data_IF_592697397535
#
_entry.id   IF_592697397535
#
_cell.length_a   1.000
_cell.length_b   1.000
_cell.length_c   1.000
_cell.angle_alpha   90.00
_cell.angle_beta   90.00
_cell.angle_gamma   90.00
#
_symmetry.space_group_name_H-M   'P 1'
#
loop_
_entity.id
_entity.type
_entity.pdbx_description
1 polymer ?
#
# COMPACT_ATOMS: atom_id res chain seq x y z
N UNK A 1 19.39 -0.61 -10.06
CA UNK A 1 20.68 -1.16 -10.14
C UNK A 1 19.94 -1.43 -8.20
N UNK A 2 20.52 -2.91 -7.87
CA UNK A 2 20.91 -2.83 -6.58
C UNK A 2 22.01 -2.08 -6.06
N UNK A 3 23.08 -2.13 -6.98
CA UNK A 3 24.60 -1.64 -6.15
C UNK A 3 24.77 -0.76 -7.25
N UNK A 4 26.11 -0.03 -6.89
CA UNK A 4 26.65 0.94 -7.34
C UNK A 4 26.75 1.04 -9.05
N UNK A 5 27.79 -0.01 -9.49
CA UNK A 5 27.37 -0.86 -10.28
C UNK A 5 26.30 -1.93 -10.58
N UNK A 6 26.20 -1.96 -12.07
CA UNK A 6 26.04 -3.33 -12.48
C UNK A 6 25.93 -4.42 -12.34
N UNK A 7 25.71 -5.29 -11.54
CA UNK A 7 26.08 -6.94 -11.97
C UNK A 7 25.70 -7.95 -12.15
N UNK A 8 26.81 -8.92 -12.54
CA UNK A 8 26.03 -10.27 -13.66
C UNK A 8 24.76 -10.60 -12.85
N UNK A 9 23.96 -11.28 -13.51
CA UNK A 9 23.32 -12.16 -12.82
C UNK A 9 21.94 -11.17 -12.03
N UNK A 10 22.05 -10.15 -11.69
CA UNK A 10 20.90 -9.26 -10.95
C UNK A 10 19.69 -9.57 -11.46
N UNK A 11 19.47 -9.69 -13.25
CA UNK A 11 18.46 -9.35 -13.40
C UNK A 11 17.60 -10.76 -13.85
N UNK A 12 18.10 -11.92 -13.48
CA UNK A 12 17.83 -13.37 -13.28
C UNK A 12 17.65 -13.54 -11.68
N UNK A 13 17.98 -12.84 -10.34
CA UNK A 13 17.93 -12.87 -9.07
C UNK A 13 16.50 -12.58 -8.58
N UNK A 14 16.37 -14.07 -8.31
CA UNK A 14 15.25 -14.21 -7.31
C UNK A 14 15.06 -13.83 -5.29
N UNK A 15 16.04 -13.13 -5.46
CA UNK A 15 16.45 -13.26 -4.08
C UNK A 15 15.61 -12.27 -3.07
N UNK A 16 15.39 -13.13 -1.68
CA UNK A 16 14.09 -12.70 -1.15
C UNK A 16 13.73 -11.05 -0.72
N UNK A 17 15.25 -10.44 -0.45
CA UNK A 17 14.88 -9.45 0.13
C UNK A 17 15.50 -8.35 -1.01
N UNK A 18 14.31 -7.12 -1.13
CA UNK A 18 14.44 -5.89 -2.19
C UNK A 18 14.70 -4.82 -1.64
N UNK A 19 16.39 -4.87 -0.76
CA UNK A 19 16.64 -3.89 0.24
C UNK A 19 16.97 -2.33 -0.22
N UNK A 20 17.37 -2.08 -2.02
CA UNK A 20 17.60 -1.22 -2.55
C UNK A 20 15.71 -0.38 -2.77
N UNK A 21 14.77 -1.51 -2.67
CA UNK A 21 13.41 -0.52 -2.85
C UNK A 21 13.05 0.10 -1.31
N UNK A 22 13.99 0.11 -0.53
CA UNK A 22 13.31 0.83 0.68
C UNK A 22 13.33 2.13 0.67
N UNK A 23 13.19 3.32 -0.57
CA UNK A 23 13.05 4.10 -0.85
C UNK A 23 12.13 4.59 -1.00
N UNK A 24 11.11 3.61 -1.51
CA UNK A 24 9.65 3.13 -2.06
C UNK A 24 8.84 2.96 -0.61
N UNK A 25 9.40 1.80 0.17
CA UNK A 25 8.48 1.17 1.54
C UNK A 25 9.71 1.19 2.62
N UNK A 26 9.50 1.14 3.84
CA UNK A 26 8.77 2.37 4.07
C UNK A 26 8.86 3.40 4.18
N UNK A 27 10.47 3.80 3.61
CA UNK A 27 10.82 4.93 2.63
C UNK A 27 9.46 5.67 2.28
N UNK A 28 10.12 7.19 1.24
CA UNK A 28 9.21 8.16 0.58
C UNK A 28 10.03 8.77 -0.71
N UNK A 29 10.93 8.13 -0.62
CA UNK A 29 12.22 8.92 -1.99
C UNK A 29 11.87 8.81 -2.60
N UNK A 30 11.27 7.56 -3.45
CA UNK A 30 10.73 7.14 -4.79
C UNK A 30 9.64 6.95 -4.82
N UNK A 31 8.43 8.13 -5.64
CA UNK A 31 7.31 8.30 -5.95
C UNK A 31 6.75 8.73 -6.75
N UNK A 32 5.85 8.17 -7.11
CA UNK A 32 5.03 8.59 -8.75
C UNK A 32 4.66 10.45 -9.16
N UNK A 33 4.67 11.33 -7.98
CA UNK A 33 4.70 12.76 -7.80
C UNK A 33 5.55 13.28 -8.20
N UNK A 34 7.13 13.22 -7.92
CA UNK A 34 8.44 13.74 -7.45
C UNK A 34 9.56 13.05 -8.02
N UNK A 35 9.22 11.59 -8.38
CA UNK A 35 10.35 10.92 -8.89
C UNK A 35 9.97 9.81 -9.75
N UNK A 36 9.41 9.88 -10.51
CA UNK A 36 8.42 8.80 -11.33
C UNK A 36 9.26 8.24 -12.31
N UNK A 37 10.34 8.52 -12.52
CA UNK A 37 11.28 7.91 -13.53
C UNK A 37 11.93 6.49 -12.66
N UNK A 38 12.22 6.69 -11.30
CA UNK A 38 12.44 5.87 -9.67
C UNK A 38 11.63 4.93 -9.81
N UNK A 39 10.04 5.69 -9.48
CA UNK A 39 8.89 4.88 -9.35
C UNK A 39 8.89 4.03 -10.07
N UNK A 40 8.91 4.02 -11.51
CA UNK A 40 8.97 3.01 -12.46
C UNK A 40 10.12 2.24 -12.75
N UNK A 41 11.28 2.71 -12.03
CA UNK A 41 12.32 1.61 -12.41
C UNK A 41 12.40 0.41 -11.53
N UNK A 42 11.76 0.68 -9.66
CA UNK A 42 11.49 0.10 -8.61
C UNK A 42 10.63 -0.81 -8.91
N UNK A 43 9.58 -0.33 -9.91
CA UNK A 43 8.24 -1.51 -10.31
C UNK A 43 9.25 -2.51 -11.45
N UNK A 44 9.98 -2.55 -11.92
CA UNK A 44 10.66 -2.82 -13.15
C UNK A 44 11.50 -3.96 -12.07
N UNK A 45 12.53 -3.29 -11.46
CA UNK A 45 13.24 -3.90 -9.63
C UNK A 45 12.72 -5.27 -9.06
N UNK A 46 11.12 -4.74 -9.12
CA UNK A 46 10.48 -5.74 -8.24
C UNK A 46 9.84 -6.93 -9.17
N UNK A 47 9.28 -6.46 -10.29
CA UNK A 47 9.00 -7.37 -10.89
C UNK A 47 9.98 -8.50 -11.54
N UNK A 48 11.35 -8.14 -11.90
CA UNK A 48 12.11 -9.18 -11.86
C UNK A 48 12.35 -10.01 -10.76
N UNK A 49 12.41 -9.42 -9.87
CA UNK A 49 12.51 -10.47 -8.58
C UNK A 49 11.47 -11.53 -8.31
N UNK A 50 10.53 -11.15 -8.79
CA UNK A 50 9.48 -12.14 -8.85
C UNK A 50 9.39 -13.08 -8.09
N UNK A 51 8.23 -14.35 -8.22
CA UNK A 51 7.99 -15.49 -6.75
C UNK A 51 8.27 -16.45 -6.83
N UNK A 52 9.36 -17.00 -7.61
CA UNK A 52 9.98 -18.02 -8.11
C UNK A 52 9.84 -19.11 -6.93
N UNK A 53 8.98 -20.12 -7.04
CA UNK A 53 8.78 -21.59 -6.13
C UNK A 53 9.59 -21.99 -5.36
N UNK A 54 10.54 -21.90 -6.13
CA UNK A 54 11.87 -22.23 -5.87
C UNK A 54 12.80 -21.11 -4.88
N UNK A 55 12.16 -20.29 -4.90
CA UNK A 55 13.19 -19.04 -4.08
C UNK A 55 12.83 -19.51 -2.59
N UNK A 56 14.00 -18.02 -1.97
CA UNK A 56 13.55 -18.62 -0.62
C UNK A 56 12.75 -17.54 -0.35
N UNK A 57 12.01 -16.83 -1.34
CA UNK A 57 10.49 -15.80 -0.84
C UNK A 57 9.19 -16.57 0.24
N UNK A 58 9.10 -15.96 1.01
CA UNK A 58 8.57 -16.57 2.04
C UNK A 58 7.75 -15.58 2.81
N UNK A 59 7.13 -15.85 3.71
CA UNK A 59 6.12 -15.15 4.50
C UNK A 59 6.30 -13.52 4.44
N UNK A 60 7.56 -12.60 5.45
CA UNK A 60 7.88 -11.57 5.64
C UNK A 60 8.10 -10.92 3.88
N UNK A 61 8.68 -11.61 3.08
CA UNK A 61 8.99 -11.29 1.71
C UNK A 61 7.49 -10.49 0.88
N UNK A 62 6.43 -12.02 0.97
CA UNK A 62 4.97 -11.69 0.40
C UNK A 62 4.60 -10.29 1.01
N UNK A 63 4.58 -10.28 2.57
CA UNK A 63 4.21 -8.79 3.11
C UNK A 63 4.80 -7.54 2.50
N UNK A 64 6.05 -7.81 2.81
CA UNK A 64 7.11 -6.80 2.35
C UNK A 64 6.62 -6.04 0.62
N UNK A 65 6.81 -6.77 -0.47
CA UNK A 65 6.73 -6.93 -1.61
C UNK A 65 5.09 -6.01 -1.87
N UNK A 66 4.11 -6.64 -0.96
CA UNK A 66 2.76 -6.11 -1.22
C UNK A 66 2.13 -4.47 -0.36
N UNK A 67 3.04 -4.31 0.50
CA UNK A 67 3.53 -2.71 0.76
C UNK A 67 4.29 -2.07 -0.55
N UNK A 68 5.48 -2.54 -1.37
CA UNK A 68 5.79 -1.75 -2.11
C UNK A 68 4.79 -1.42 -3.37
N UNK A 69 4.45 -3.01 -4.08
CA UNK A 69 3.16 -2.68 -4.83
C UNK A 69 1.93 -1.79 -4.79
N UNK A 70 1.92 -1.84 -3.37
CA UNK A 70 0.38 -0.73 -3.21
C UNK A 70 1.10 0.38 -3.38
N UNK A 71 2.44 1.35 -2.32
CA UNK A 71 2.89 2.06 -2.96
C UNK A 71 3.34 2.82 -4.17
N UNK A 72 3.51 1.89 -4.79
CA UNK A 72 3.45 2.10 -6.09
C UNK A 72 2.22 1.85 -7.58
N UNK A 73 1.07 1.91 -6.52
CA UNK A 73 -0.29 1.91 -7.34
C UNK A 73 -0.75 0.87 -8.07
N UNK A 74 0.07 -0.20 -7.70
CA UNK A 74 0.21 -1.62 -8.77
C UNK A 74 -1.06 -2.43 -8.19
N UNK A 75 -2.35 -2.02 -7.81
CA UNK A 75 -3.33 -3.60 -6.87
C UNK A 75 -3.62 -4.52 -7.16
N UNK A 76 -3.41 -5.09 -8.52
CA UNK A 76 -3.50 -6.44 -9.11
C UNK A 76 -2.28 -7.32 -8.50
N UNK A 77 -0.89 -6.73 -8.95
CA UNK A 77 0.54 -7.27 -8.13
C UNK A 77 0.01 -7.05 -6.49
N UNK A 78 -0.22 -6.37 -5.86
CA UNK A 78 -0.36 -5.91 -4.57
C UNK A 78 -1.64 -7.06 -3.95
N UNK A 79 -2.58 -7.25 -4.64
CA UNK A 79 -3.55 -8.20 -4.11
C UNK A 79 -3.15 -9.81 -4.61
N UNK A 80 -2.74 -9.93 -5.93
CA UNK A 80 -2.03 -10.97 -6.34
C UNK A 80 -0.83 -11.57 -5.16
N UNK A 81 0.34 -10.65 -4.69
CA UNK A 81 0.76 -11.44 -3.33
C UNK A 81 0.19 -11.35 -2.06
N UNK A 82 -0.63 -10.62 -1.93
CA UNK A 82 -1.58 -10.96 -0.46
C UNK A 82 -2.43 -12.52 -0.52
N UNK A 83 -2.70 -12.79 -1.61
CA UNK A 83 -3.27 -14.00 -1.83
C UNK A 83 -2.38 -14.89 -1.81
N UNK A 84 -0.81 -14.95 -2.39
CA UNK A 84 0.16 -15.81 -1.86
C UNK A 84 0.65 -15.93 -0.95
N UNK A 85 0.76 -15.16 0.32
CA UNK A 85 0.84 -15.03 1.50
C UNK A 85 0.06 -16.08 2.30
N UNK A 86 -1.54 -16.20 2.17
CA UNK A 86 -2.74 -17.13 2.12
C UNK A 86 -2.42 -18.62 2.33
N UNK A 87 -1.50 -18.69 1.02
CA UNK A 87 -0.85 -20.28 0.33
C UNK A 87 -0.48 -21.11 1.77
N UNK A 88 -0.60 -22.52 2.06
CA UNK A 88 -0.26 -23.65 3.18
C UNK A 88 1.02 -23.26 3.11
N UNK A 89 2.26 -22.49 2.05
CA UNK A 89 3.98 -22.43 2.64
C UNK A 89 4.01 -21.49 2.87
N UNK A 90 2.88 -20.34 3.50
CA UNK A 90 3.61 -18.88 3.75
C UNK A 90 2.98 -18.87 4.95
N UNK A 91 1.90 -19.25 5.49
CA UNK A 91 0.67 -19.23 6.57
C UNK A 91 0.30 -20.71 7.15
N UNK A 92 0.46 -21.02 8.35
CA UNK A 92 0.03 -21.95 9.51
C UNK A 92 -1.25 -22.14 9.13
N UNK A 93 -1.85 -23.12 9.62
CA UNK A 93 -3.09 -23.32 9.64
C UNK A 93 -4.25 -22.37 10.63
N UNK A 94 -3.35 -22.10 11.99
CA UNK A 94 -3.59 -20.97 12.51
C UNK A 94 -3.43 -19.75 12.57
N UNK A 95 -3.32 -19.45 10.89
CA UNK A 95 -2.87 -18.19 10.54
C UNK A 95 -1.70 -17.50 10.99
N UNK A 96 -0.77 -17.88 11.75
CA UNK A 96 0.44 -17.55 11.88
C UNK A 96 1.17 -17.48 10.57
N UNK A 97 2.49 -16.59 10.10
CA UNK A 97 3.40 -16.70 9.20
C UNK A 97 4.13 -17.85 9.12
N UNK A 98 4.51 -18.24 8.17
CA UNK A 98 5.77 -19.62 7.88
C UNK A 98 6.41 -19.25 7.25
N UNK A 99 7.84 -19.34 7.77
CA UNK A 99 9.20 -19.01 6.82
C UNK A 99 9.82 -20.46 6.95
N UNK A 100 9.05 -21.31 7.01
CA UNK A 100 9.45 -22.57 8.35
C UNK A 100 10.65 -21.66 9.25
N UNK A 101 10.87 -21.64 10.74
CA UNK A 101 9.57 -22.12 11.52
C UNK A 101 8.87 -21.05 11.65
N UNK A 102 7.36 -21.03 12.00
CA UNK A 102 6.97 -19.54 12.43
C UNK A 102 7.51 -18.40 12.64
N UNK A 103 6.86 -17.39 11.79
CA UNK A 103 7.61 -15.98 11.98
C UNK A 103 6.67 -15.55 12.00
N UNK A 104 6.38 -13.92 12.54
CA UNK A 104 5.64 -12.77 12.65
C UNK A 104 5.38 -11.62 12.01
N UNK A 105 6.48 -11.35 11.55
CA UNK A 105 6.86 -10.29 10.81
C UNK A 105 5.47 -9.99 9.54
N UNK A 106 5.61 -11.21 8.48
CA UNK A 106 4.72 -11.27 7.39
C UNK A 106 2.83 -11.16 7.80
N UNK A 107 3.12 -11.61 9.25
CA UNK A 107 1.46 -11.13 10.06
C UNK A 107 1.05 -9.50 10.06
N UNK A 108 2.25 -9.07 10.77
CA UNK A 108 2.15 -7.02 10.82
C UNK A 108 2.00 -6.94 9.58
N UNK A 109 3.44 -7.60 9.03
CA UNK A 109 3.42 -6.59 7.77
C UNK A 109 2.36 -6.46 6.42
N UNK A 110 1.36 -7.67 6.53
CA UNK A 110 0.16 -7.53 5.47
C UNK A 110 -0.76 -6.80 6.21
N UNK A 111 -1.03 -6.77 7.37
CA UNK A 111 -1.71 -5.75 8.38
C UNK A 111 -1.36 -4.46 7.69
N UNK A 112 0.06 -4.24 7.70
CA UNK A 112 0.40 -2.35 7.10
C UNK A 112 0.15 -2.48 5.75
N UNK A 113 0.53 -3.47 4.10
CA UNK A 113 0.03 -3.38 3.28
C UNK A 113 -1.07 -3.73 2.79
N UNK A 114 -2.22 -3.94 3.80
CA UNK A 114 -3.56 -3.91 3.36
C UNK A 114 -4.03 -2.56 3.91
N UNK A 115 -3.70 -2.06 4.80
CA UNK A 115 -3.71 -0.50 5.17
C UNK A 115 -3.35 0.53 4.05
N UNK A 116 -2.16 0.28 3.82
CA UNK A 116 -1.12 0.85 2.65
C UNK A 116 -2.02 0.79 1.14
N UNK A 117 -2.83 -0.51 0.92
CA UNK A 117 -3.52 -0.60 -0.50
C UNK A 117 -4.82 0.47 -0.39
N UNK A 118 -5.41 0.93 0.91
CA UNK A 118 -6.09 1.42 0.80
C UNK A 118 -6.23 3.30 1.12
N UNK A 119 -4.78 3.37 2.12
CA UNK A 119 -4.93 4.79 2.55
C UNK A 119 -3.40 4.91 2.24
N UNK A 120 -3.07 6.03 1.49
CA UNK A 120 -1.25 6.30 1.69
C UNK A 120 -1.41 8.11 1.61
N UNK A 121 -0.82 8.19 3.18
CA UNK A 121 -0.46 9.77 3.69
C UNK A 121 1.12 10.02 3.71
N UNK A 122 1.46 9.42 2.85
CA UNK A 122 3.13 10.07 2.68
C UNK A 122 3.88 10.86 2.16
N UNK A 123 3.15 11.24 1.11
CA UNK A 123 3.35 12.82 0.46
C UNK A 123 2.55 14.02 1.14
N UNK A 124 2.81 14.99 0.34
CA UNK A 124 1.96 15.81 0.78
C UNK A 124 0.20 15.90 0.60
N UNK A 125 -0.32 14.68 0.47
CA UNK A 125 -1.86 14.52 0.12
C UNK A 125 -2.02 13.06 0.38
N UNK A 126 -3.55 12.82 1.48
CA UNK A 126 -4.13 11.66 1.57
C UNK A 126 -4.86 10.78 0.22
N UNK A 127 -3.93 9.72 -0.17
CA UNK A 127 -4.65 9.43 -1.30
C UNK A 127 -5.44 8.26 -0.54
N UNK A 128 -6.77 8.03 -1.07
CA UNK A 128 -8.14 7.37 -0.87
C UNK A 128 -7.62 5.93 -1.96
N UNK A 129 -7.89 4.70 -1.68
CA UNK A 129 -8.13 3.09 -2.51
C UNK A 129 -6.97 3.25 -3.25
N UNK A 130 -5.43 3.73 -2.87
CA UNK A 130 -4.52 4.32 -3.87
C UNK A 130 -4.62 2.88 -4.38
N UNK A 131 -4.59 1.39 -4.11
CA UNK A 131 -4.14 0.33 -4.76
C UNK A 131 -5.31 -0.37 -4.43
N UNK A 132 -6.83 -0.27 -4.39
CA UNK A 132 -7.77 -0.79 -4.88
C UNK A 132 -8.02 -2.03 -5.90
N UNK A 133 -7.69 -3.59 -5.67
CA UNK A 133 -7.74 -4.61 -6.68
C UNK A 133 -8.98 -4.32 -7.16
N UNK A 134 -9.32 -5.01 -8.24
CA UNK A 134 -10.74 -5.24 -8.81
C UNK A 134 -11.85 -6.46 -8.45
N UNK A 135 -11.51 -7.02 -7.50
CA UNK A 135 -12.28 -8.03 -7.12
C UNK A 135 -12.62 -7.62 -5.68
N UNK A 136 -12.08 -6.50 -5.21
CA UNK A 136 -13.04 -5.61 -3.68
C UNK A 136 -14.28 -4.72 -4.76
N UNK A 137 -15.01 -5.18 -5.38
CA UNK A 137 -15.84 -4.37 -6.04
C UNK A 137 -16.48 -3.70 -4.87
N UNK A 138 -16.82 -3.72 -3.77
CA UNK A 138 -17.78 -3.52 -2.79
C UNK A 138 -17.07 -3.65 -1.49
N UNK A 139 -16.69 -2.47 -0.40
CA UNK A 139 -16.90 -2.79 1.00
C UNK A 139 -16.70 -1.25 1.83
N UNK A 140 -15.88 -1.56 3.21
CA UNK A 140 -15.39 -0.36 3.62
C UNK A 140 -14.06 -0.91 4.86
N UNK A 141 -13.83 0.43 5.07
CA UNK A 141 -12.82 0.19 6.30
C UNK A 141 -12.51 1.66 7.02
N UNK A 142 -12.67 1.14 8.26
CA UNK A 142 -12.93 2.36 9.33
C UNK A 142 -11.58 2.29 10.40
N UNK A 143 -11.73 4.21 10.84
CA UNK A 143 -10.32 3.82 11.81
C UNK A 143 -8.94 4.16 11.86
N UNK A 144 -8.85 4.00 10.09
CA UNK A 144 -7.45 3.96 9.00
C UNK A 144 -6.97 5.01 9.52
N UNK A 145 -5.22 5.93 10.19
CA UNK A 145 -4.87 6.55 10.54
C UNK A 145 -4.26 7.65 9.47
N UNK A 146 -3.96 8.46 9.44
CA UNK A 146 -3.05 9.35 7.96
C UNK A 146 -2.43 10.03 8.95
N UNK A 147 -1.11 10.61 8.04
CA UNK A 147 -0.15 11.67 8.58
C UNK A 147 -1.04 12.87 8.98
N UNK A 148 -0.64 14.13 9.87
CA UNK A 148 -1.45 14.81 9.95
C UNK A 148 -2.52 15.00 10.88
N UNK A 149 -2.79 13.75 12.00
CA UNK A 149 -3.61 13.30 12.90
C UNK A 149 -4.52 13.34 12.45
N UNK A 150 -4.98 12.59 11.13
CA UNK A 150 -6.52 12.53 10.60
C UNK A 150 -6.35 10.79 10.52
N UNK A 151 -8.12 10.76 10.91
CA UNK A 151 -9.01 9.58 11.07
C UNK A 151 -9.66 9.20 9.40
N UNK A 152 -10.00 8.34 9.20
CA UNK A 152 -10.39 7.75 7.58
C UNK A 152 -11.48 6.92 7.90
N UNK A 153 -13.00 6.71 7.60
CA UNK A 153 -13.87 5.54 7.38
C UNK A 153 -14.22 5.83 5.95
N UNK A 154 -13.93 4.82 5.53
CA UNK A 154 -14.10 5.23 3.56
C UNK A 154 -15.22 4.05 3.27
N UNK A 155 -15.37 3.81 2.91
CA UNK A 155 -16.69 3.13 1.68
C UNK A 155 -16.64 2.83 0.19
N UNK A 156 -16.49 2.14 -0.45
CA UNK A 156 -16.53 1.96 -1.38
C UNK A 156 -17.89 0.93 -2.59
N UNK A 157 -18.02 1.16 -3.84
CA UNK A 157 -18.58 0.17 -4.17
C UNK A 157 -18.72 0.44 -5.68
N UNK A 158 -18.99 -0.48 -6.83
CA UNK A 158 -18.89 -0.89 -7.99
C UNK A 158 -17.06 -0.48 -8.34
N UNK A 159 -16.31 -0.57 -7.25
CA UNK A 159 -14.64 -0.55 -7.20
C UNK A 159 -14.68 0.80 -7.28
N UNK A 160 -15.34 1.81 -7.17
CA UNK A 160 -15.26 3.08 -6.79
C UNK A 160 -15.66 3.66 -5.60
N UNK A 161 -14.92 5.01 -5.03
CA UNK A 161 -15.05 5.35 -3.96
C UNK A 161 -16.30 5.32 -3.90
N UNK A 162 -17.38 5.60 -2.86
CA UNK A 162 -18.87 5.82 -1.96
C UNK A 162 -18.84 7.29 -1.38
N UNK A 163 -17.76 7.33 -0.47
CA UNK A 163 -18.09 7.91 0.21
C UNK A 163 -17.19 7.74 1.52
N UNK A 164 -16.30 9.18 1.70
CA UNK A 164 -15.35 9.05 3.36
C UNK A 164 -16.02 9.85 4.77
N UNK A 165 -15.76 9.90 5.29
CA UNK A 165 -15.32 10.44 7.04
C UNK A 165 -14.03 10.26 7.22
N UNK A 166 -13.87 11.87 7.51
CA UNK A 166 -12.94 12.07 7.93
C UNK A 166 -13.05 12.95 9.34
N UNK A 167 -12.37 12.28 9.91
CA UNK A 167 -11.99 13.28 11.78
C UNK A 167 -10.98 13.59 12.17
N UNK A 168 -10.27 14.87 12.07
CA UNK A 168 -8.91 15.14 12.45
C UNK A 168 -8.61 15.68 14.55
N UNK A 169 -8.05 15.33 14.64
CA UNK A 169 -7.15 15.85 15.71
C UNK A 169 -7.02 17.03 16.01
N UNK A 170 -6.53 17.41 14.50
CA UNK A 170 -5.74 19.23 14.24
C UNK A 170 -6.76 19.78 13.62
N UNK A 171 -6.52 21.26 13.29
CA UNK A 171 -6.97 21.97 12.72
C UNK A 171 -6.42 22.54 11.41
N UNK A 172 -6.38 22.79 10.22
CA UNK A 172 -5.94 22.63 9.21
C UNK A 172 -6.78 22.68 7.87
N UNK A 173 -5.93 22.70 6.76
CA UNK A 173 -5.82 21.91 5.52
C UNK A 173 -5.67 20.76 5.51
N UNK A 174 -6.51 19.95 4.71
CA UNK A 174 -5.67 18.70 4.31
C UNK A 174 -6.45 18.52 2.50
N UNK A 175 -5.06 17.67 2.23
CA UNK A 175 -5.38 17.39 0.67
C UNK A 175 -5.69 15.92 0.38
N UNK A 176 -6.95 15.87 0.40
CA UNK A 176 -7.64 14.38 -0.51
C UNK A 176 -7.77 14.17 -1.75
N UNK A 177 -7.16 13.02 -2.64
CA UNK A 177 -7.09 12.25 -3.77
C UNK A 177 -7.64 11.18 -3.53
N UNK A 178 -8.43 11.26 -4.76
CA UNK A 178 -9.10 9.50 -5.22
C UNK A 178 -8.84 10.00 -6.90
N UNK A 179 -8.44 8.83 -7.51
CA UNK A 179 -8.45 8.87 -8.67
C UNK A 179 -7.47 10.18 -9.10
N UNK A 180 -7.80 11.29 -10.08
CA UNK A 180 -7.67 11.67 -10.66
C UNK A 180 -8.28 13.47 -9.74
N UNK A 181 -8.99 13.10 -8.65
CA UNK A 181 -9.62 14.23 -8.40
C UNK A 181 -8.93 14.77 -6.90
N UNK A 182 -8.45 15.55 -7.00
CA UNK A 182 -7.95 16.19 -5.59
C UNK A 182 -8.40 17.74 -5.03
N UNK A 183 -8.74 17.04 -3.73
CA UNK A 183 -9.92 18.48 -3.50
C UNK A 183 -8.56 18.76 -1.41
N UNK A 184 -8.71 20.18 -1.31
CA UNK A 184 -8.58 20.78 -0.30
C UNK A 184 -9.66 20.63 0.80
N UNK A 185 -9.44 20.19 1.56
CA UNK A 185 -10.53 20.28 2.83
C UNK A 185 -9.91 20.68 4.34
N UNK A 186 -10.59 21.94 4.36
CA UNK A 186 -10.35 22.61 5.90
C UNK A 186 -10.94 21.72 6.88
N UNK A 187 -10.51 20.97 7.89
CA UNK A 187 -10.44 20.64 9.23
C UNK A 187 -10.79 20.98 10.41
N UNK A 188 -11.65 20.75 11.52
CA UNK A 188 -11.38 21.11 12.53
C UNK A 188 -11.34 19.95 13.82
N UNK A 189 -10.83 20.38 14.95
CA UNK A 189 -10.42 19.33 15.52
C UNK A 189 -12.01 18.63 15.92
N UNK A 190 -11.63 17.67 16.27
CA UNK A 190 -13.10 16.34 16.70
C UNK A 190 -14.42 16.51 15.90
N UNK A 191 -14.24 17.31 14.43
CA UNK A 191 -15.52 17.90 13.80
C UNK A 191 -15.21 16.71 12.97
N UNK A 192 -16.29 15.69 12.47
CA UNK A 192 -16.16 15.20 11.46
C UNK A 192 -16.81 15.84 10.40
N UNK A 193 -16.27 14.93 8.90
CA UNK A 193 -16.86 15.73 7.46
C UNK A 193 -17.21 14.57 6.78
N UNK A 194 -18.11 14.38 6.10
CA UNK A 194 -18.78 13.39 5.63
C UNK A 194 -18.08 14.30 3.87
N UNK A 195 -18.15 12.97 2.99
CA UNK A 195 -17.48 13.82 1.55
C UNK A 195 -17.91 12.66 0.84
N UNK A 196 -18.86 12.67 -0.02
CA UNK A 196 -19.15 12.03 -1.44
C UNK A 196 -17.77 12.01 -1.93
N UNK A 197 -17.89 10.67 -3.26
CA UNK A 197 -17.69 10.37 -4.24
C UNK A 197 -16.33 11.60 -4.97
N UNK A 198 -16.76 12.36 -5.06
CA UNK A 198 -16.23 13.26 -5.76
C UNK A 198 -15.52 14.43 -4.99
N UNK A 199 -15.06 14.34 -3.26
CA UNK A 199 -14.68 14.47 -2.19
C UNK A 199 -15.25 15.87 -1.74
N UNK A 200 -16.42 16.16 -1.83
CA UNK A 200 -17.44 17.25 -1.65
C UNK A 200 -18.11 16.71 -0.26
N UNK A 201 -18.32 17.94 0.52
CA UNK A 201 -19.01 18.10 1.80
C UNK A 201 -19.95 17.70 1.51
N UNK A 202 -21.01 16.46 2.40
CA UNK A 202 -22.04 16.46 2.01
C UNK A 202 -22.87 16.88 3.80
N UNK A 203 -24.48 16.59 3.67
CA UNK A 203 -24.85 16.81 4.99
C UNK A 203 -24.54 16.15 6.14
#
# INVERSE_FOLDING_TARGET
MEWMEEQPGEKTDHHRHTSHLFGVFPGHQFNWETTPTLANASLVSLKARGIDPKSEVKEWSFAWRTAIYARLRDAENAHHLLRELMADRNTCPNMFGLHPPMQIDGNFGITAAVAEMLVQSHEEVVELLSALPREWTAGHAKGLRARGGHQLDIYWANHTLNNVLITSTVAGDVKLRFGNTVKTITVTPSKPIHLDHNLNPIP
#
